data_IF_047915233916
#
_entry.id   IF_047915233916
#
_cell.length_a   1.000
_cell.length_b   1.000
_cell.length_c   1.000
_cell.angle_alpha   90.00
_cell.angle_beta   90.00
_cell.angle_gamma   90.00
#
_symmetry.space_group_name_H-M   'P 1'
#
loop_
_entity.id
_entity.type
_entity.pdbx_description
1 polymer ?
#
# COMPACT_ATOMS: atom_id res chain seq x y z
N UNK A 1 -9.24 -1.68 10.72
CA UNK A 1 -8.97 -0.27 11.34
C UNK A 1 -7.60 0.62 10.37
N UNK A 2 -7.66 1.58 10.06
CA UNK A 2 -6.55 2.45 9.53
C UNK A 2 -5.38 2.89 10.20
N UNK A 3 -4.42 3.23 9.82
CA UNK A 3 -3.24 4.12 10.41
C UNK A 3 -3.96 5.49 11.07
N UNK A 4 -4.80 6.37 9.98
CA UNK A 4 -5.40 7.78 10.74
C UNK A 4 -6.24 7.17 11.88
N UNK A 5 -7.23 5.96 11.86
CA UNK A 5 -8.00 5.64 13.19
C UNK A 5 -7.10 5.55 14.55
N UNK A 6 -5.64 4.84 13.94
CA UNK A 6 -5.15 4.50 14.88
C UNK A 6 -4.51 5.89 15.91
N UNK A 7 -4.11 6.81 14.66
CA UNK A 7 -3.57 8.08 15.37
C UNK A 7 -4.47 9.07 15.87
N UNK A 8 -6.14 8.87 15.36
CA UNK A 8 -7.04 9.63 16.13
C UNK A 8 -7.30 9.59 17.32
N UNK A 9 -7.33 7.82 17.71
CA UNK A 9 -7.52 7.49 18.90
C UNK A 9 -6.51 7.08 20.23
N UNK A 10 -5.36 7.91 19.25
CA UNK A 10 -3.94 7.64 20.25
C UNK A 10 -4.17 9.15 20.94
N UNK A 11 -4.14 10.19 19.79
CA UNK A 11 -3.85 11.31 20.69
C UNK A 11 -5.40 12.04 21.30
N UNK A 12 -6.85 10.97 20.89
CA UNK A 12 -7.48 11.61 21.84
C UNK A 12 -7.30 10.88 23.43
N UNK A 13 -6.82 9.69 23.74
CA UNK A 13 -6.04 9.45 24.75
C UNK A 13 -5.48 10.11 25.72
N UNK A 14 -4.67 10.45 24.71
CA UNK A 14 -3.30 11.41 25.18
C UNK A 14 -3.63 13.17 25.71
N UNK A 15 -4.72 13.62 24.71
CA UNK A 15 -4.81 14.87 24.77
C UNK A 15 -6.17 14.84 25.65
N UNK A 16 -7.10 14.22 25.32
CA UNK A 16 -8.65 14.41 25.80
C UNK A 16 -9.48 14.86 24.61
N UNK A 17 -8.97 15.05 23.52
CA UNK A 17 -9.36 16.24 22.32
C UNK A 17 -9.70 15.19 20.89
N UNK A 18 -11.17 15.37 20.44
CA UNK A 18 -11.40 14.94 19.60
C UNK A 18 -11.15 15.48 18.24
N UNK A 19 -10.19 14.94 17.45
CA UNK A 19 -10.17 15.74 16.11
C UNK A 19 -11.34 14.93 14.73
N UNK A 20 -11.95 14.07 15.39
CA UNK A 20 -12.76 13.49 13.86
C UNK A 20 -13.25 14.58 13.61
N UNK A 21 -13.78 15.21 13.48
CA UNK A 21 -14.38 16.66 12.74
C UNK A 21 -13.90 18.15 12.51
N UNK A 22 -12.32 17.73 12.64
CA UNK A 22 -11.54 18.73 12.23
C UNK A 22 -11.45 18.47 11.03
N UNK A 23 -11.32 18.98 9.93
CA UNK A 23 -11.38 19.00 8.33
C UNK A 23 -9.51 18.70 8.23
N UNK A 24 -9.09 19.94 8.92
CA UNK A 24 -7.27 20.56 8.91
C UNK A 24 -6.89 19.36 9.06
N UNK A 25 -7.12 18.81 10.20
CA UNK A 25 -6.16 18.28 11.31
C UNK A 25 -6.55 16.73 10.30
N UNK A 26 -7.69 16.35 10.17
CA UNK A 26 -7.93 14.96 9.64
C UNK A 26 -7.02 14.54 8.37
N UNK A 27 -6.97 16.17 7.45
CA UNK A 27 -6.00 16.09 5.99
C UNK A 27 -4.77 15.62 6.42
N UNK A 28 -3.82 16.73 7.73
CA UNK A 28 -2.76 16.73 7.72
C UNK A 28 -2.30 14.96 8.58
N UNK A 29 -2.92 14.79 9.39
CA UNK A 29 -2.91 13.30 10.03
C UNK A 29 -3.08 12.09 8.95
N UNK A 30 -3.74 12.21 7.77
CA UNK A 30 -3.83 11.70 6.29
C UNK A 30 -2.28 11.27 5.36
N UNK A 31 -2.28 12.44 5.52
CA UNK A 31 -0.66 12.56 4.91
C UNK A 31 0.64 12.79 5.44
N UNK A 32 0.29 12.72 6.99
CA UNK A 32 1.25 11.83 8.23
C UNK A 32 1.46 10.32 7.50
N UNK A 33 0.24 9.96 7.90
CA UNK A 33 -0.44 8.73 7.68
C UNK A 33 0.49 8.22 6.28
N UNK A 34 0.07 8.93 5.51
CA UNK A 34 0.49 7.88 4.33
C UNK A 34 1.92 8.24 3.98
N UNK A 35 2.89 9.12 4.47
CA UNK A 35 4.67 9.31 4.77
C UNK A 35 4.68 8.15 5.44
N UNK A 36 4.01 7.62 6.76
CA UNK A 36 4.90 6.76 7.41
C UNK A 36 4.18 5.66 6.97
N UNK A 37 3.40 4.88 5.95
CA UNK A 37 3.09 4.11 5.68
C UNK A 37 4.62 3.58 4.65
N UNK A 38 5.15 4.36 3.84
CA UNK A 38 5.75 4.50 3.09
C UNK A 38 7.20 4.46 3.37
N UNK A 39 7.38 5.25 4.21
CA UNK A 39 9.02 4.73 5.68
C UNK A 39 8.81 3.57 6.21
N UNK A 40 7.85 3.17 6.50
CA UNK A 40 7.77 1.47 7.43
C UNK A 40 8.06 0.35 6.42
N UNK A 41 7.99 0.96 5.09
CA UNK A 41 8.39 -0.37 3.71
C UNK A 41 9.84 -0.47 3.96
N UNK A 42 10.96 0.60 4.69
CA UNK A 42 11.95 0.23 4.80
C UNK A 42 12.16 -0.04 6.17
N UNK A 43 11.94 0.78 7.06
CA UNK A 43 12.27 1.04 8.40
C UNK A 43 11.37 0.39 9.68
N UNK A 44 12.17 0.12 10.37
CA UNK A 44 11.11 -0.39 11.42
C UNK A 44 10.85 0.43 12.41
N UNK A 45 10.83 1.78 12.18
CA UNK A 45 10.30 2.78 13.25
C UNK A 45 9.90 4.03 12.21
N UNK A 46 9.11 4.74 12.35
CA UNK A 46 8.73 6.37 11.92
C UNK A 46 8.25 6.84 13.05
N UNK A 47 8.53 8.29 13.04
CA UNK A 47 8.25 9.14 13.97
C UNK A 47 7.05 10.19 13.09
N UNK A 48 5.90 10.40 13.65
CA UNK A 48 4.86 11.36 13.48
C UNK A 48 4.63 12.67 14.46
N UNK A 49 5.67 13.54 13.76
CA UNK A 49 5.21 14.80 14.22
C UNK A 49 4.34 15.70 13.70
N UNK A 50 3.37 16.38 14.13
CA UNK A 50 2.26 17.27 13.65
C UNK A 50 2.03 18.19 15.10
N UNK A 51 2.90 19.31 14.57
CA UNK A 51 3.16 20.39 15.47
C UNK A 51 1.53 21.29 15.44
N UNK A 52 1.26 21.96 16.22
CA UNK A 52 0.13 22.61 16.32
C UNK A 52 -1.40 22.06 15.51
N UNK A 53 -1.73 20.81 15.64
CA UNK A 53 -2.15 19.78 15.12
C UNK A 53 -4.12 20.50 15.51
N UNK A 54 -3.95 21.18 16.69
CA UNK A 54 -5.44 21.92 16.50
C UNK A 54 -4.64 22.67 18.19
N UNK A 55 -6.12 23.60 18.33
CA UNK A 55 -5.94 24.90 20.01
C UNK A 55 -7.46 24.41 20.54
N UNK A 56 -7.02 24.25 21.91
CA UNK A 56 -8.50 24.17 22.85
C UNK A 56 -7.51 25.54 23.88
N UNK A 57 -8.72 25.40 24.67
CA UNK A 57 -8.64 26.65 25.74
C UNK A 57 -7.32 26.66 26.72
N UNK A 58 -6.57 25.78 26.91
CA UNK A 58 -5.30 25.45 27.88
C UNK A 58 -4.21 25.33 26.61
N UNK A 59 -4.42 26.38 25.42
CA UNK A 59 -3.74 26.35 24.35
C UNK A 59 -3.35 25.51 23.02
N UNK A 60 -2.65 25.15 22.24
CA UNK A 60 -2.08 24.99 21.33
C UNK A 60 -1.59 23.19 21.50
N UNK A 61 -2.73 22.28 20.88
CA UNK A 61 -1.78 20.42 21.47
C UNK A 61 -0.86 20.26 19.83
N UNK A 62 -0.05 19.61 20.13
CA UNK A 62 0.79 19.20 19.51
C UNK A 62 0.59 17.19 19.59
N UNK A 63 0.89 16.65 18.08
CA UNK A 63 0.61 15.26 17.95
C UNK A 63 2.38 14.34 17.42
N UNK A 64 2.66 14.17 18.50
CA UNK A 64 3.86 13.38 18.61
C UNK A 64 3.79 12.10 18.83
N UNK A 65 3.74 11.10 18.26
CA UNK A 65 4.24 9.49 18.31
C UNK A 65 5.33 8.96 17.40
N UNK A 66 5.65 7.84 17.76
CA UNK A 66 6.26 6.79 16.88
C UNK A 66 5.15 5.55 16.56
N UNK A 67 5.10 5.02 15.01
CA UNK A 67 4.66 3.85 14.87
C UNK A 67 5.82 3.21 14.58
N UNK A 68 5.78 1.66 15.05
CA UNK A 68 6.87 0.69 14.86
C UNK A 68 5.86 0.19 13.38
N UNK A 69 6.72 -0.65 12.81
CA UNK A 69 6.24 -1.81 11.76
C UNK A 69 5.64 -2.95 11.89
N UNK A 70 5.72 -3.24 13.28
CA UNK A 70 4.74 -4.39 13.97
C UNK A 70 4.00 -3.83 14.37
N UNK A 71 3.16 -2.85 14.73
CA UNK A 71 2.06 -2.18 14.81
C UNK A 71 1.52 -1.63 13.31
N UNK A 72 2.08 -0.89 12.55
CA UNK A 72 1.44 -1.07 11.28
C UNK A 72 0.98 -2.28 10.77
N UNK A 73 2.03 -3.86 10.95
CA UNK A 73 1.54 -5.33 10.52
C UNK A 73 0.67 -5.32 10.94
N UNK A 74 0.20 -5.15 11.96
CA UNK A 74 -1.02 -5.88 13.10
C UNK A 74 -2.45 -4.76 12.48
N UNK A 75 -2.28 -3.72 12.28
CA UNK A 75 -3.00 -2.80 11.97
C UNK A 75 -3.68 -2.80 9.97
N UNK A 76 -2.83 -3.61 9.11
CA UNK A 76 -3.09 -3.82 7.93
C UNK A 76 -3.31 -5.20 7.98
N UNK A 77 -3.25 -6.08 8.89
CA UNK A 77 -3.52 -7.54 8.59
C UNK A 77 -4.32 -8.08 7.98
N UNK A 78 -5.47 -7.59 8.66
CA UNK A 78 -6.73 -8.00 8.06
C UNK A 78 -7.56 -7.64 6.27
N UNK A 79 -6.72 -6.47 5.92
CA UNK A 79 -5.87 -5.97 4.76
C UNK A 79 -5.10 -7.15 3.65
N UNK A 80 -4.47 -7.18 4.20
CA UNK A 80 -3.82 -8.32 3.81
C UNK A 80 -4.21 -9.44 3.30
N UNK A 81 -4.35 -9.95 4.13
CA UNK A 81 -5.31 -11.46 4.22
C UNK A 81 -6.36 -11.18 3.64
N UNK A 82 -7.04 -10.25 3.20
CA UNK A 82 -8.05 -10.02 2.20
C UNK A 82 -7.27 -10.37 0.85
N UNK A 83 -6.34 -9.94 0.26
CA UNK A 83 -6.00 -10.09 -0.59
C UNK A 83 -5.97 -11.61 -1.36
N UNK A 84 -5.67 -12.83 -0.66
CA UNK A 84 -5.85 -13.79 -0.61
C UNK A 84 -6.64 -14.53 -1.57
N UNK A 85 -7.66 -13.85 -1.32
CA UNK A 85 -9.23 -14.48 -2.38
C UNK A 85 -8.96 -14.05 -3.71
N UNK A 86 -9.32 -13.01 -4.45
CA UNK A 86 -8.80 -12.34 -5.74
C UNK A 86 -7.50 -13.24 -5.90
N UNK A 87 -6.26 -13.69 -5.68
CA UNK A 87 -5.77 -14.45 -6.23
C UNK A 87 -6.01 -15.82 -6.42
N UNK A 88 -6.49 -16.46 -4.80
CA UNK A 88 -6.85 -18.17 -5.26
C UNK A 88 -8.54 -17.96 -6.26
N UNK A 89 -9.07 -16.96 -6.53
CA UNK A 89 -10.29 -17.18 -7.08
C UNK A 89 -9.40 -16.62 -9.10
N UNK A 90 -8.50 -15.75 -9.03
CA UNK A 90 -8.34 -15.87 -10.27
C UNK A 90 -7.22 -16.88 -10.52
N UNK A 91 -6.60 -17.82 -10.18
CA UNK A 91 -5.70 -19.07 -10.47
C UNK A 91 -6.64 -19.95 -10.62
N UNK A 92 -8.00 -20.74 -9.88
CA UNK A 92 -9.29 -21.02 -10.05
C UNK A 92 -10.16 -21.02 -11.30
N UNK A 93 -10.39 -19.52 -11.58
CA UNK A 93 -10.66 -19.46 -13.00
C UNK A 93 -9.73 -19.80 -14.40
N UNK A 94 -8.70 -19.50 -14.31
CA UNK A 94 -7.70 -20.15 -15.50
C UNK A 94 -7.39 -21.48 -14.97
N UNK A 95 -8.01 -21.96 -13.79
CA UNK A 95 -7.67 -23.61 -14.25
C UNK A 95 -6.09 -23.95 -13.76
N UNK A 96 -5.18 -22.88 -12.93
CA UNK A 96 -3.92 -23.09 -12.85
C UNK A 96 -3.62 -23.42 -11.28
N UNK A 97 -2.71 -24.05 -10.81
CA UNK A 97 -2.34 -24.43 -9.73
C UNK A 97 -0.83 -23.24 -9.67
N UNK A 98 -0.46 -23.10 -8.34
CA UNK A 98 0.07 -21.51 -7.78
C UNK A 98 1.73 -22.11 -8.65
N UNK A 99 1.72 -23.78 -8.62
CA UNK A 99 3.03 -24.25 -9.12
C UNK A 99 3.60 -24.16 -10.34
N UNK A 100 2.37 -23.69 -11.23
CA UNK A 100 2.43 -23.87 -12.71
C UNK A 100 2.94 -22.16 -13.11
N UNK A 101 2.95 -21.66 -12.13
CA UNK A 101 3.24 -19.86 -12.53
C UNK A 101 4.61 -19.51 -13.12
N UNK A 102 5.09 -19.84 -14.24
CA UNK A 102 6.14 -19.31 -14.77
C UNK A 102 6.83 -17.54 -13.97
N UNK A 103 5.94 -16.93 -13.70
CA UNK A 103 6.69 -15.75 -12.71
C UNK A 103 5.69 -14.90 -12.46
N UNK A 104 5.87 -14.46 -11.20
CA UNK A 104 5.11 -13.54 -10.31
C UNK A 104 5.72 -12.00 -10.70
N UNK A 105 4.65 -11.15 -10.61
CA UNK A 105 5.20 -9.49 -11.21
C UNK A 105 4.16 -8.87 -9.70
N UNK A 106 5.03 -8.18 -9.15
CA UNK A 106 4.34 -6.88 -8.76
C UNK A 106 4.33 -5.52 -9.03
N UNK A 107 2.79 -5.65 -8.90
CA UNK A 107 2.74 -4.03 -9.56
C UNK A 107 1.68 -2.99 -8.84
N UNK A 108 2.18 -1.72 -8.84
CA UNK A 108 1.76 -0.18 -7.78
C UNK A 108 2.46 -0.62 -6.78
N UNK A 109 2.31 1.08 -6.16
CA UNK A 109 3.50 1.13 -4.77
C UNK A 109 2.78 0.11 -3.20
N UNK A 110 1.69 -0.39 -3.67
CA UNK A 110 1.49 -1.10 -2.26
C UNK A 110 2.08 -2.10 -2.23
N UNK A 111 2.51 -2.45 -3.40
CA UNK A 111 2.77 -3.84 -3.25
C UNK A 111 5.09 -3.40 -2.63
N UNK A 112 4.94 -2.87 -2.52
CA UNK A 112 6.49 -2.53 -1.80
C UNK A 112 6.36 -2.56 -0.27
N UNK A 113 5.49 -3.40 0.04
CA UNK A 113 4.90 -3.22 1.96
C UNK A 113 5.50 -4.75 1.96
N UNK A 114 6.17 -4.85 2.82
CA UNK A 114 7.08 -6.38 3.01
C UNK A 114 5.88 -7.10 3.46
N UNK A 115 5.09 -7.28 3.77
CA UNK A 115 4.02 -8.31 4.67
C UNK A 115 2.93 -8.68 3.13
N UNK A 116 2.75 -7.69 2.28
CA UNK A 116 2.28 -7.77 0.89
C UNK A 116 3.03 -8.68 0.08
N UNK A 117 4.37 -8.38 0.47
CA UNK A 117 5.15 -10.14 -0.56
C UNK A 117 5.31 -10.91 0.19
N UNK A 118 4.97 -11.06 1.30
CA UNK A 118 5.40 -12.37 2.16
C UNK A 118 4.10 -12.70 2.20
N UNK A 119 3.08 -12.10 1.74
CA UNK A 119 1.46 -12.97 1.45
C UNK A 119 1.87 -13.82 0.19
N UNK A 120 2.49 -12.48 -0.90
CA UNK A 120 2.07 -13.37 -2.39
C UNK A 120 3.14 -14.35 -2.84
N UNK A 121 4.12 -14.18 -1.70
CA UNK A 121 5.19 -15.74 -1.80
C UNK A 121 4.93 -16.93 -1.21
N UNK A 122 3.68 -16.67 0.00
CA UNK A 122 2.69 -17.76 0.76
C UNK A 122 2.50 -18.31 0.00
N UNK A 123 1.45 -17.34 -0.69
CA UNK A 123 -0.18 -17.94 -1.64
C UNK A 123 0.56 -18.75 -2.93
N UNK A 124 1.73 -18.20 -3.60
CA UNK A 124 2.26 -18.89 -4.65
C UNK A 124 3.09 -19.38 -4.74
N UNK A 125 3.87 -19.58 -3.53
CA UNK A 125 5.46 -20.50 -3.50
C UNK A 125 6.69 -20.22 -4.10
N UNK A 126 6.41 -18.44 -4.88
CA UNK A 126 7.19 -18.32 -6.09
C UNK A 126 7.55 -16.96 -5.25
N UNK A 127 9.07 -16.65 -5.62
CA UNK A 127 9.55 -15.49 -4.96
C UNK A 127 9.14 -14.60 -5.65
N UNK A 128 8.39 -13.06 -5.57
CA UNK A 128 8.35 -12.30 -6.55
C UNK A 128 9.24 -11.25 -7.34
N UNK A 129 8.95 -11.15 -8.64
CA UNK A 129 10.24 -10.68 -9.85
C UNK A 129 10.41 -9.03 -9.50
N UNK A 130 11.48 -8.42 -9.16
CA UNK A 130 12.03 -7.64 -9.15
C UNK A 130 12.73 -6.48 -10.33
N UNK A 131 12.43 -7.52 -11.18
CA UNK A 131 12.92 -6.76 -12.40
C UNK A 131 12.16 -5.83 -13.19
N UNK A 132 11.08 -4.61 -12.24
CA UNK A 132 10.49 -4.12 -12.96
C UNK A 132 10.18 -3.18 -11.94
N UNK A 133 10.15 -2.28 -11.99
CA UNK A 133 9.90 -0.70 -10.87
C UNK A 133 8.39 -0.67 -10.80
N UNK A 134 7.65 -1.29 -9.96
CA UNK A 134 5.92 -1.15 -9.61
C UNK A 134 5.58 -0.18 -9.84
N UNK A 135 5.95 0.99 -9.44
CA UNK A 135 5.74 2.46 -9.60
C UNK A 135 5.79 2.47 -11.13
N UNK A 136 6.38 1.86 -12.34
CA UNK A 136 6.49 2.70 -13.33
C UNK A 136 5.80 1.50 -14.87
N UNK A 137 5.35 0.43 -14.00
CA UNK A 137 5.09 -0.79 -14.53
C UNK A 137 3.62 -0.10 -15.71
N UNK A 138 2.87 0.78 -15.03
CA UNK A 138 1.72 1.26 -16.06
C UNK A 138 2.02 1.76 -16.83
N UNK A 139 3.27 2.75 -16.66
CA UNK A 139 3.48 3.60 -18.15
C UNK A 139 4.58 2.78 -18.78
N UNK A 140 5.19 1.76 -18.86
CA UNK A 140 5.93 1.38 -19.67
C UNK A 140 4.92 0.15 -20.48
N UNK A 141 4.30 0.05 -20.13
CA UNK A 141 3.17 -1.24 -20.42
C UNK A 141 2.37 -0.44 -21.65
N UNK A 142 2.21 1.15 -21.22
CA UNK A 142 1.36 1.74 -22.01
C UNK A 142 2.49 2.51 -23.48
N UNK A 143 3.85 2.99 -23.19
CA UNK A 143 4.76 2.72 -23.94
C UNK A 143 4.89 1.39 -24.74
N UNK A 144 4.82 0.48 -24.71
CA UNK A 144 4.59 -0.76 -25.23
C UNK A 144 3.36 -0.65 -26.09
N UNK A 145 2.69 -0.49 -25.32
CA UNK A 145 0.95 -0.41 -26.37
C UNK A 145 1.27 0.62 -27.77
N UNK A 146 1.66 1.64 -27.13
CA UNK A 146 1.69 2.61 -27.72
C UNK A 146 2.80 2.63 -29.10
N UNK A 147 3.62 1.81 -28.65
CA UNK A 147 4.57 1.52 -29.92
C UNK A 147 4.16 0.56 -30.77
N UNK A 148 3.42 -0.64 -30.58
CA UNK A 148 2.23 -1.61 -31.23
C UNK A 148 1.16 -0.50 -32.11
N UNK A 149 0.75 0.03 -31.45
CA UNK A 149 -0.57 1.38 -32.15
C UNK A 149 0.28 1.89 -33.55
N UNK A 150 1.23 2.57 -32.91
CA UNK A 150 2.22 3.51 -33.97
C UNK A 150 2.82 2.47 -35.66
N UNK A 151 3.18 0.57 -35.50
CA UNK A 151 3.23 -0.20 -36.58
C UNK A 151 4.88 -0.56 -35.60
N UNK A 152 4.96 -0.06 -34.34
CA UNK A 152 6.80 -0.77 -34.21
C UNK A 152 6.67 -2.29 -34.45
N UNK A 153 7.46 -2.77 -35.08
CA UNK A 153 7.75 -4.34 -35.44
C UNK A 153 8.20 -5.02 -34.63
N UNK A 154 9.13 -4.10 -33.04
CA UNK A 154 9.57 -4.68 -31.76
C UNK A 154 9.08 -4.87 -30.63
N UNK A 155 7.41 -3.86 -31.12
CA UNK A 155 6.15 -4.46 -29.90
C UNK A 155 5.56 -5.51 -30.26
N UNK A 156 5.97 -6.44 -29.30
CA UNK A 156 5.07 -8.10 -29.45
C UNK A 156 3.85 -8.05 -29.27
N UNK A 157 3.34 -9.25 -29.01
CA UNK A 157 1.58 -9.25 -28.74
C UNK A 157 1.13 -9.16 -27.56
N UNK A 158 0.40 -8.08 -27.33
CA UNK A 158 0.03 -7.95 -25.68
C UNK A 158 -1.24 -8.33 -25.97
N UNK A 159 -1.37 -8.78 -24.35
CA UNK A 159 -2.37 -9.31 -24.19
C UNK A 159 -3.45 -8.41 -23.01
N UNK A 160 -4.34 -7.75 -23.68
CA UNK A 160 -5.23 -6.51 -23.14
C UNK A 160 -6.10 -7.39 -22.42
N UNK A 161 -6.50 -7.39 -20.75
CA UNK A 161 -7.79 -7.91 -20.58
C UNK A 161 -9.16 -6.96 -20.57
N UNK A 162 -8.75 -5.58 -21.29
CA UNK A 162 -10.29 -4.90 -21.13
C UNK A 162 -10.98 -5.58 -23.19
N UNK A 163 -9.73 -5.83 -23.68
CA UNK A 163 -10.38 -6.70 -24.91
C UNK A 163 -10.69 -8.11 -25.23
N UNK A 164 -10.67 -8.80 -24.13
CA UNK A 164 -10.63 -10.42 -24.16
C UNK A 164 -12.43 -11.10 -24.30
#
# INVERSE_FOLDING_TARGET
MCIRDSILAEFKKQEGVDLSNDKMALQRIREAAEKAKKELSSATTTNINLPFITATADGPKHLDMNLTKAKFDELTHDLVEKTAEPVQRALSDAGLQASELSKVLLVGGSTRIPAVQDKVRQLTGHEPSKSLNPDECVALGASVQGGKLAGDAGAGDILSLIHI
#
